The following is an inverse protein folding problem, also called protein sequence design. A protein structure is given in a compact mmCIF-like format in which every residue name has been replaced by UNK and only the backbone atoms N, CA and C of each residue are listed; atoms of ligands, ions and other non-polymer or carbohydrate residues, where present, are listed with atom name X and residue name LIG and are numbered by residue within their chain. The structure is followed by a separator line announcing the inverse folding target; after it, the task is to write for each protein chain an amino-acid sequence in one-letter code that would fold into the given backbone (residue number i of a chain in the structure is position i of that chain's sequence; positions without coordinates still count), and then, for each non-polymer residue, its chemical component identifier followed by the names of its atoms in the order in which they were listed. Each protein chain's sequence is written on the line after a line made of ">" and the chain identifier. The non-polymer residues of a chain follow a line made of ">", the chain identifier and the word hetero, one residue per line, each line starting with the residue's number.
data_IF_342467488528
#
_entry.id   IF_342467488528
#
_cell.length_a   1.000
_cell.length_b   1.000
_cell.length_c   1.000
_cell.angle_alpha   90.00
_cell.angle_beta   90.00
_cell.angle_gamma   90.00
#
_symmetry.space_group_name_H-M   'P 1'
#
loop_
_entity.id
_entity.type
_entity.pdbx_description
1 polymer ?
#
# COMPACT_ATOMS: atom_id res chain seq x y z
N UNK A 1 2.30 8.80 6.57
CA UNK A 1 1.40 7.49 6.54
C UNK A 1 1.11 6.78 5.15
N UNK A 2 1.21 5.77 5.60
CA UNK A 2 0.68 4.74 4.50
C UNK A 2 -1.03 4.90 4.51
N UNK A 3 -1.40 4.31 3.66
CA UNK A 3 -2.39 3.43 3.24
C UNK A 3 -2.69 2.03 3.46
N UNK A 4 -3.22 1.20 4.18
CA UNK A 4 -3.67 -0.22 4.60
C UNK A 4 -3.76 -1.10 3.44
N UNK A 5 -2.50 -1.97 3.14
CA UNK A 5 -2.22 -2.47 1.36
C UNK A 5 -3.53 -3.31 1.82
N UNK A 6 -3.59 -3.82 0.10
CA UNK A 6 -4.49 -4.85 -0.12
C UNK A 6 -4.06 -6.24 0.31
N UNK A 7 -5.00 -7.28 0.91
CA UNK A 7 -4.81 -8.26 0.86
C UNK A 7 -5.81 -9.37 0.44
N UNK A 8 -5.65 -10.56 0.57
CA UNK A 8 -6.30 -11.97 -0.38
C UNK A 8 -6.17 -12.20 -1.40
N UNK A 9 -6.41 -12.80 -2.60
CA UNK A 9 -6.26 -12.70 -3.95
C UNK A 9 -6.57 -11.98 -4.93
N UNK A 10 -8.07 -12.15 -4.42
CA UNK A 10 -9.12 -10.98 -5.42
C UNK A 10 -9.27 -9.71 -5.25
N UNK A 11 -9.61 -9.06 -5.96
CA UNK A 11 -10.75 -7.49 -5.39
C UNK A 11 -12.10 -7.91 -4.45
N UNK A 12 -12.34 -9.20 -4.93
CA UNK A 12 -13.50 -9.34 -3.46
C UNK A 12 -13.39 -9.64 -2.14
N UNK A 13 -11.93 -10.01 -1.64
CA UNK A 13 -11.68 -10.06 -0.78
C UNK A 13 -12.43 -9.03 0.45
N UNK A 14 -13.27 -9.37 1.19
CA UNK A 14 -14.25 -8.79 2.12
C UNK A 14 -12.80 -7.53 3.40
N UNK A 15 -11.77 -8.04 3.32
CA UNK A 15 -11.02 -7.12 4.21
C UNK A 15 -10.10 -6.66 3.51
N UNK A 16 -10.49 -6.63 1.87
CA UNK A 16 -9.15 -5.88 1.37
C UNK A 16 -10.29 -4.36 1.03
N UNK A 17 -11.64 -5.05 0.90
CA UNK A 17 -12.41 -3.79 0.51
C UNK A 17 -12.89 -2.90 1.84
N UNK A 18 -12.87 -3.30 2.95
CA UNK A 18 -12.60 -2.53 3.75
C UNK A 18 -11.40 -2.29 4.24
N UNK A 19 -10.00 -2.30 3.78
CA UNK A 19 -8.72 -1.69 3.38
C UNK A 19 -9.07 -0.30 2.52
N UNK A 20 -9.29 -0.82 1.81
CA UNK A 20 -9.73 0.77 1.16
C UNK A 20 -10.92 1.55 0.96
N UNK A 21 -12.04 1.02 1.74
CA UNK A 21 -12.86 1.99 2.71
C UNK A 21 -12.35 2.83 3.82
N UNK A 22 -11.54 2.22 4.85
CA UNK A 22 -11.00 3.00 5.55
C UNK A 22 -9.73 3.64 5.25
N UNK A 23 -9.10 3.31 4.00
CA UNK A 23 -8.07 4.46 3.33
C UNK A 23 -8.60 5.51 2.59
N UNK A 24 -10.01 5.56 2.23
CA UNK A 24 -10.85 7.13 2.34
C UNK A 24 -11.18 7.72 3.05
N UNK A 25 -10.85 7.07 4.35
CA UNK A 25 -11.31 7.89 5.57
C UNK A 25 -10.11 8.37 6.45
N UNK A 26 -9.21 7.59 6.19
CA UNK A 26 -7.92 8.00 6.98
C UNK A 26 -6.93 9.30 5.52
N UNK A 27 -7.26 8.81 4.64
CA UNK A 27 -6.87 9.89 3.47
C UNK A 27 -6.60 11.48 4.17
N UNK A 28 -7.86 11.40 4.68
CA UNK A 28 -8.59 12.83 5.03
C UNK A 28 -7.65 13.77 6.05
N UNK A 29 -6.97 12.71 6.94
CA UNK A 29 -5.89 13.40 7.91
C UNK A 29 -4.61 13.85 7.49
N UNK A 30 -4.72 13.52 6.30
CA UNK A 30 -3.47 14.18 5.36
C UNK A 30 -3.44 16.04 5.75
N UNK A 31 -2.77 16.77 6.58
CA UNK A 31 -2.77 18.27 6.07
C UNK A 31 -1.69 18.81 5.86
N UNK A 32 -0.62 17.74 4.94
CA UNK A 32 0.82 18.22 3.92
C UNK A 32 1.43 18.84 4.64
N UNK A 33 1.71 18.62 6.13
CA UNK A 33 2.41 19.87 7.13
C UNK A 33 3.49 18.29 7.65
N UNK A 34 3.12 17.95 8.46
CA UNK A 34 3.06 16.56 9.54
C UNK A 34 2.41 15.11 9.64
N UNK A 35 1.55 15.21 8.38
CA UNK A 35 0.58 14.19 8.42
C UNK A 35 0.75 14.32 6.88
N UNK A 36 1.59 13.45 6.05
CA UNK A 36 2.04 13.15 4.79
C UNK A 36 0.76 11.75 4.56
N UNK A 37 -0.30 11.79 3.32
CA UNK A 37 -0.90 10.43 3.05
C UNK A 37 -0.44 9.96 2.07
N UNK A 38 0.04 8.32 1.63
CA UNK A 38 0.25 7.61 0.65
C UNK A 38 -0.10 6.47 0.36
N UNK A 39 -1.18 6.34 -0.66
CA UNK A 39 -1.72 4.36 -0.91
C UNK A 39 -0.85 4.59 -2.17
N UNK A 40 0.07 3.32 -1.72
CA UNK A 40 0.62 2.31 -3.00
C UNK A 40 0.55 1.22 -2.94
N UNK A 41 -1.04 0.64 -2.85
CA UNK A 41 -1.44 -0.52 -2.75
C UNK A 41 -1.52 -1.02 -3.90
N UNK A 42 -1.67 -0.52 -5.21
CA UNK A 42 -1.51 -0.91 -6.26
C UNK A 42 -0.11 -1.40 -6.84
N UNK A 43 0.85 -0.96 -6.22
CA UNK A 43 2.46 -1.46 -6.74
C UNK A 43 2.43 -3.06 -6.29
N UNK A 44 1.63 -3.23 -5.59
CA UNK A 44 1.46 -4.93 -5.38
C UNK A 44 0.90 -5.80 -6.05
N UNK A 45 -0.47 -5.03 -7.27
CA UNK A 45 -0.99 -6.06 -7.94
C UNK A 45 -0.96 -5.98 -9.01
N UNK A 46 -1.59 -6.90 -9.40
CA UNK A 46 -1.13 -7.55 -10.96
C UNK A 46 -2.15 -6.59 -12.14
N UNK A 47 -2.40 -6.15 -13.39
CA UNK A 47 -3.35 -5.34 -14.15
C UNK A 47 -4.51 -5.43 -13.83
N UNK A 48 -4.82 -6.73 -13.24
CA UNK A 48 -6.14 -7.22 -13.25
C UNK A 48 -6.83 -7.16 -11.82
N UNK A 49 -6.06 -6.78 -11.18
CA UNK A 49 -5.89 -6.62 -9.72
C UNK A 49 -5.68 -7.52 -8.84
N UNK A 50 -5.34 -8.55 -9.09
CA UNK A 50 -4.90 -10.18 -8.17
C UNK A 50 -3.52 -9.69 -7.30
N UNK A 51 -3.35 -10.28 -6.13
CA UNK A 51 -2.11 -10.52 -5.33
C UNK A 51 -1.58 -11.69 -5.28
N UNK A 52 -0.34 -11.93 -5.88
CA UNK A 52 -0.01 -13.03 -5.93
C UNK A 52 0.58 -13.59 -5.13
N UNK A 53 0.95 -14.81 -4.65
CA UNK A 53 1.72 -15.46 -3.41
C UNK A 53 3.38 -15.20 -3.24
N UNK A 54 3.82 -14.41 -4.67
CA UNK A 54 4.90 -14.64 -5.14
C UNK A 54 5.46 -12.87 -3.71
N UNK A 55 3.97 -11.97 -4.08
CA UNK A 55 4.62 -10.63 -3.55
C UNK A 55 3.94 -10.80 -2.52
N UNK A 56 2.90 -11.63 -1.77
CA UNK A 56 2.83 -11.81 -0.33
C UNK A 56 2.30 -13.13 0.10
N UNK A 57 3.24 -14.00 0.29
CA UNK A 57 3.26 -15.57 0.56
C UNK A 57 1.69 -16.01 0.76
N UNK A 58 1.45 -15.41 2.18
CA UNK A 58 0.08 -15.78 3.18
C UNK A 58 -0.97 -14.60 2.60
N UNK A 59 -0.89 -13.92 1.36
CA UNK A 59 -1.89 -13.06 0.87
C UNK A 59 -1.78 -11.32 1.99
N UNK A 60 -1.26 -12.16 3.11
CA UNK A 60 -1.28 -10.96 3.46
C UNK A 60 0.14 -10.03 4.12
N UNK A 61 1.17 -10.78 4.39
CA UNK A 61 2.59 -10.26 4.93
C UNK A 61 3.36 -9.89 3.36
N UNK A 62 4.45 -8.96 3.38
CA UNK A 62 5.24 -8.89 2.12
C UNK A 62 6.18 -10.03 2.01
N UNK A 63 6.55 -10.55 1.26
CA UNK A 63 7.64 -11.16 0.46
C UNK A 63 8.77 -10.41 0.36
N UNK A 64 10.05 -10.67 0.21
CA UNK A 64 11.22 -9.89 -0.04
C UNK A 64 11.22 -9.10 -0.99
N UNK A 65 10.62 -9.78 -1.89
CA UNK A 65 10.23 -9.04 -3.29
C UNK A 65 9.50 -7.43 -3.13
N UNK A 66 8.36 -7.87 -1.86
CA UNK A 66 7.47 -7.51 -1.44
C UNK A 66 7.69 -6.16 -1.26
N UNK A 67 8.64 -6.20 -0.16
CA UNK A 67 8.83 -5.24 0.86
C UNK A 67 10.36 -3.98 -0.10
N UNK A 68 10.88 -4.90 -1.38
CA UNK A 68 11.64 -3.76 -2.44
C UNK A 68 10.94 -3.53 -2.76
N UNK A 69 9.83 -3.52 -3.63
CA UNK A 69 8.80 -2.68 -3.90
C UNK A 69 8.23 -1.66 -3.35
N UNK A 70 7.98 -2.39 -1.95
CA UNK A 70 7.25 -0.85 -0.89
C UNK A 70 7.96 0.04 -0.90
N UNK A 71 9.91 -0.55 -0.79
CA UNK A 71 10.55 0.63 -0.29
C UNK A 71 10.80 1.42 -1.37
N UNK A 72 11.12 0.77 -2.73
CA UNK A 72 11.19 1.90 -3.78
C UNK A 72 9.40 2.73 -4.34
N UNK A 73 9.17 2.28 -3.93
CA UNK A 73 7.73 3.34 -3.73
C UNK A 73 7.68 4.86 -3.17
N UNK A 74 7.95 4.04 -1.48
CA UNK A 74 8.08 5.18 -0.97
C UNK A 74 9.73 6.02 -0.71
N UNK A 75 10.59 5.42 -1.05
CA UNK A 75 11.46 6.04 -1.22
C UNK A 75 11.61 7.76 -1.51
N UNK A 76 11.16 8.13 -2.62
CA UNK A 76 11.31 9.30 -3.28
C UNK A 76 10.56 10.19 -2.50
N UNK A 77 9.35 10.24 -1.54
CA UNK A 77 8.25 10.59 -1.16
C UNK A 77 9.10 11.38 0.41
N UNK A 78 9.82 9.74 1.23
CA UNK A 78 10.76 9.94 2.15
C UNK A 78 11.93 11.18 1.82
N UNK A 79 12.90 11.12 0.44
CA UNK A 79 14.41 11.98 0.31
C UNK A 79 12.98 13.35 0.61
N UNK A 80 12.11 13.38 -0.10
CA UNK A 80 11.50 15.09 -0.78
C UNK A 80 11.33 15.32 1.05
N UNK A 81 11.04 14.28 2.12
CA UNK A 81 10.27 14.95 3.32
C UNK A 81 11.72 15.16 4.02
N UNK A 82 12.95 15.14 4.00
CA UNK A 82 13.79 15.04 4.32
C UNK A 82 14.98 16.00 4.01
N UNK A 83 14.50 16.16 2.89
CA UNK A 83 15.36 17.76 1.90
C UNK A 83 16.50 16.74 1.32
N UNK A 84 16.30 15.53 1.10
CA UNK A 84 17.76 15.12 0.14
C UNK A 84 16.87 14.75 -1.06
#
# INVERSE_FOLDING_TARGET
>A
MLGIFPRGETPEDPMRKQNEATNVLISKLADGKTIHFMDIGKTFLQSDGTLTKEIMPDLLHLSEKGYEMWAGAIEPKIKELLGE
#
